data_IF_494458028641
#
_entry.id   IF_494458028641
#
_cell.length_a   1.000
_cell.length_b   1.000
_cell.length_c   1.000
_cell.angle_alpha   90.00
_cell.angle_beta   90.00
_cell.angle_gamma   90.00
#
_symmetry.space_group_name_H-M   'P 1'
#
loop_
_entity.id
_entity.type
_entity.pdbx_description
1 polymer ?
#
# COMPACT_ATOMS: atom_id res chain seq x y z
N UNK A 1 -5.27 31.63 17.41
CA UNK A 1 -6.42 31.29 17.67
C UNK A 1 -7.60 32.21 18.40
N UNK A 2 -6.80 33.08 19.08
CA UNK A 2 -8.15 33.91 19.91
C UNK A 2 -8.72 34.58 19.36
N UNK A 3 -8.66 35.30 18.22
CA UNK A 3 -8.95 35.84 17.43
C UNK A 3 -10.11 35.55 16.38
N UNK A 4 -10.26 33.93 16.28
CA UNK A 4 -11.10 33.44 15.28
C UNK A 4 -12.35 33.58 15.87
N UNK A 5 -13.46 33.61 15.20
CA UNK A 5 -14.80 33.43 15.39
C UNK A 5 -15.68 32.47 14.36
N UNK A 6 -15.12 31.14 15.41
CA UNK A 6 -16.92 30.35 13.95
C UNK A 6 -17.59 30.42 13.88
N UNK A 7 -18.00 31.11 12.38
CA UNK A 7 -19.13 30.97 11.80
C UNK A 7 -19.26 30.51 10.79
N UNK A 8 -20.35 30.08 10.78
CA UNK A 8 -20.88 28.90 9.24
C UNK A 8 -20.75 27.65 9.18
N UNK A 9 -21.23 27.43 8.27
CA UNK A 9 -21.29 25.20 7.49
C UNK A 9 -19.73 24.84 7.56
N UNK A 10 -19.96 23.42 8.11
CA UNK A 10 -18.50 22.75 7.94
C UNK A 10 -18.11 22.14 6.69
N UNK A 11 -17.52 22.92 5.89
CA UNK A 11 -17.35 22.62 4.53
C UNK A 11 -15.38 21.66 4.61
N UNK A 12 -16.02 20.26 4.69
CA UNK A 12 -14.79 19.47 5.18
C UNK A 12 -13.75 19.15 4.28
N UNK A 13 -15.14 18.44 3.02
CA UNK A 13 -14.39 18.44 1.27
C UNK A 13 -13.75 19.60 1.14
N UNK A 14 -13.90 20.13 1.24
CA UNK A 14 -13.27 22.53 0.47
C UNK A 14 -12.45 22.18 1.17
N UNK A 15 -12.29 22.36 2.35
CA UNK A 15 -10.99 22.08 3.09
C UNK A 15 -9.75 21.82 3.03
N UNK A 16 -9.96 20.21 2.54
CA UNK A 16 -9.08 18.99 2.01
C UNK A 16 -8.98 19.78 0.87
N UNK A 17 -9.39 20.13 0.24
CA UNK A 17 -8.98 20.39 -1.11
C UNK A 17 -8.47 21.27 -1.41
N UNK A 18 -8.35 22.68 -0.78
CA UNK A 18 -7.40 23.81 -0.67
C UNK A 18 -6.32 23.07 0.16
N UNK A 19 -6.29 22.73 1.52
CA UNK A 19 -5.34 22.29 2.22
C UNK A 19 -4.00 21.54 1.28
N UNK A 20 -4.55 20.53 0.05
CA UNK A 20 -3.72 19.78 -0.66
C UNK A 20 -2.83 20.74 -1.91
N UNK A 21 -3.31 21.81 -1.18
CA UNK A 21 -2.44 22.65 -2.68
C UNK A 21 -1.24 23.24 -1.64
N UNK A 22 -1.05 22.80 -0.70
CA UNK A 22 0.35 23.47 0.29
C UNK A 22 1.01 22.48 0.12
N UNK A 23 0.97 21.13 -0.36
CA UNK A 23 1.78 20.25 -0.89
C UNK A 23 2.97 20.43 -1.40
N UNK A 24 4.48 20.12 -1.26
CA UNK A 24 5.56 20.84 -1.89
C UNK A 24 5.82 19.90 -2.68
N UNK A 25 4.94 18.75 -3.58
CA UNK A 25 5.20 17.77 -4.42
C UNK A 25 5.92 16.91 -4.45
N UNK A 26 6.03 15.98 -5.03
CA UNK A 26 6.05 14.23 -5.48
C UNK A 26 7.02 13.68 -4.18
N UNK A 27 8.35 14.26 -4.01
CA UNK A 27 9.19 13.69 -3.06
C UNK A 27 8.84 13.73 -2.07
N UNK A 28 7.78 14.25 -0.89
CA UNK A 28 7.47 14.48 0.29
C UNK A 28 6.56 13.62 1.13
N UNK A 29 6.44 13.30 2.02
CA UNK A 29 5.56 12.19 2.48
C UNK A 29 4.42 13.64 2.90
N UNK A 30 3.03 13.48 1.98
CA UNK A 30 2.08 14.28 2.92
C UNK A 30 1.26 13.53 3.63
N UNK A 31 0.87 14.08 4.36
CA UNK A 31 -0.23 13.74 5.65
C UNK A 31 -1.09 14.62 5.80
N UNK A 32 -2.36 14.87 6.36
CA UNK A 32 -3.35 15.51 6.69
C UNK A 32 -3.88 14.95 7.84
N UNK A 33 -3.96 15.95 8.49
CA UNK A 33 -4.97 15.42 10.29
C UNK A 33 -6.45 16.41 9.77
N UNK A 34 -7.72 15.12 9.83
CA UNK A 34 -8.19 16.21 10.09
C UNK A 34 -8.97 16.42 11.22
N UNK A 35 -9.05 17.65 12.26
CA UNK A 35 -9.76 17.70 12.99
C UNK A 35 -11.33 17.59 13.46
N UNK A 36 -12.51 17.52 13.33
CA UNK A 36 -13.84 17.70 13.38
C UNK A 36 -14.85 17.29 14.49
N UNK A 37 -15.17 18.48 14.88
CA UNK A 37 -16.48 18.11 15.18
C UNK A 37 -18.05 18.06 14.89
N UNK A 38 -17.91 17.97 13.63
CA UNK A 38 -18.95 18.26 12.89
C UNK A 38 -19.09 17.46 11.22
N UNK A 39 -19.67 17.58 10.68
CA UNK A 39 -20.29 16.73 9.35
C UNK A 39 -19.97 17.61 8.69
N UNK A 40 -19.94 16.88 7.01
CA UNK A 40 -19.49 18.32 5.73
C UNK A 40 -21.20 18.51 5.88
N UNK A 41 -21.06 19.63 5.54
CA UNK A 41 -22.33 20.32 5.74
C UNK A 41 -22.87 21.52 4.09
N UNK A 42 -21.94 21.23 3.48
CA UNK A 42 -21.62 22.13 2.01
C UNK A 42 -21.76 21.27 0.93
N UNK A 43 -22.73 20.16 1.04
CA UNK A 43 -22.84 19.52 -0.35
C UNK A 43 -22.05 18.86 -1.09
N UNK A 44 -20.75 18.71 -0.53
CA UNK A 44 -19.54 17.99 -1.15
C UNK A 44 -19.35 16.77 -0.67
N UNK A 45 -18.58 15.89 -1.39
CA UNK A 45 -18.24 14.05 -1.00
C UNK A 45 -16.90 14.58 -0.86
N UNK A 46 -16.77 14.22 0.86
CA UNK A 46 -15.38 13.90 1.51
C UNK A 46 -14.53 12.90 0.19
N UNK A 47 -14.86 11.71 0.10
CA UNK A 47 -14.68 10.63 -0.16
C UNK A 47 -14.38 10.83 -1.64
N UNK A 48 -14.77 11.84 -2.76
CA UNK A 48 -14.82 11.77 -3.88
C UNK A 48 -13.21 13.14 -3.74
N UNK A 49 -13.04 13.46 -2.76
CA UNK A 49 -11.35 14.58 -2.62
C UNK A 49 -10.73 13.79 -2.41
N UNK A 50 -11.27 12.86 -1.10
CA UNK A 50 -9.72 11.67 -1.10
C UNK A 50 -9.25 10.69 -1.98
N UNK A 51 -9.94 10.47 -3.24
CA UNK A 51 -10.12 9.37 -3.98
C UNK A 51 -9.41 10.31 -4.81
N UNK A 52 -9.58 12.09 -5.34
CA UNK A 52 -8.71 12.49 -6.31
C UNK A 52 -7.18 12.66 -6.10
N UNK A 53 -7.18 12.47 -5.29
CA UNK A 53 -5.84 12.93 -4.59
C UNK A 53 -4.88 11.74 -4.14
N UNK A 54 -5.52 10.35 -3.76
CA UNK A 54 -4.65 9.41 -4.49
C UNK A 54 -4.78 9.10 -6.00
N UNK A 55 -5.48 9.77 -6.64
CA UNK A 55 -5.01 9.05 -8.10
C UNK A 55 -3.98 10.20 -8.68
N UNK A 56 -3.79 11.45 -7.84
CA UNK A 56 -3.05 12.77 -7.84
C UNK A 56 -1.68 12.07 -7.41
N UNK A 57 -1.62 10.34 -6.46
CA UNK A 57 -0.57 10.26 -6.23
C UNK A 57 0.21 10.69 -4.45
N UNK A 58 -0.87 11.87 -4.42
CA UNK A 58 -0.72 12.39 -2.85
C UNK A 58 -1.32 11.12 -2.11
N UNK A 59 -0.67 11.00 -1.21
CA UNK A 59 -1.27 9.87 -0.33
C UNK A 59 -1.93 10.55 0.79
N UNK A 60 -3.05 10.97 0.84
CA UNK A 60 -3.83 11.72 1.50
C UNK A 60 -5.15 10.28 2.11
N UNK A 61 -4.57 9.91 3.78
CA UNK A 61 -5.06 9.20 4.17
C UNK A 61 -5.11 10.44 5.48
N UNK A 62 -6.19 11.52 5.58
CA UNK A 62 -6.29 11.94 6.83
C UNK A 62 -6.64 11.46 8.21
N UNK A 63 -5.96 11.49 9.41
CA UNK A 63 -6.10 10.72 10.23
C UNK A 63 -7.61 11.87 10.72
N UNK A 64 -8.41 11.19 10.83
CA UNK A 64 -9.81 11.88 11.68
C UNK A 64 -10.09 11.79 12.65
N UNK A 65 -9.72 13.02 13.39
CA UNK A 65 -9.98 12.92 15.25
C UNK A 65 -11.34 13.50 14.95
N UNK A 66 -11.94 12.99 15.77
CA UNK A 66 -13.86 13.24 15.91
C UNK A 66 -14.04 13.43 17.41
N UNK A 67 -14.48 14.77 17.32
CA UNK A 67 -14.94 15.18 19.17
C UNK A 67 -16.45 15.21 19.42
N UNK A 68 -16.98 14.29 19.95
CA UNK A 68 -17.82 14.19 20.41
C UNK A 68 -19.19 13.59 19.40
N UNK A 69 -18.13 13.44 18.51
CA UNK A 69 -19.07 12.14 17.46
C UNK A 69 -19.52 11.24 17.92
N UNK A 70 -21.10 10.81 16.93
CA UNK A 70 -21.78 9.26 17.18
C UNK A 70 -21.31 8.01 16.58
N UNK A 71 -21.12 6.90 16.44
CA UNK A 71 -20.90 6.23 15.98
C UNK A 71 -21.18 6.04 14.56
N UNK A 72 -22.71 7.02 14.39
CA UNK A 72 -23.01 6.55 12.56
C UNK A 72 -21.80 7.49 11.63
N UNK A 73 -21.13 8.50 12.15
CA UNK A 73 -20.24 9.16 11.41
C UNK A 73 -18.88 8.47 11.39
N UNK A 74 -18.96 7.55 11.59
CA UNK A 74 -17.06 6.48 11.91
C UNK A 74 -17.12 6.15 10.21
N UNK A 75 -18.43 5.89 10.04
CA UNK A 75 -18.82 5.27 8.68
C UNK A 75 -18.60 6.28 7.07
N UNK A 76 -18.92 7.82 7.91
CA UNK A 76 -18.94 8.60 6.62
C UNK A 76 -17.24 8.99 6.57
N UNK A 77 -16.57 9.04 7.47
CA UNK A 77 -15.12 8.98 7.11
C UNK A 77 -14.42 7.94 6.42
N UNK A 78 -14.88 6.79 6.61
CA UNK A 78 -14.18 5.64 6.55
C UNK A 78 -13.18 5.69 4.71
N UNK A 79 -13.63 6.37 4.12
CA UNK A 79 -12.56 6.75 2.98
C UNK A 79 -12.30 7.79 3.27
N UNK A 80 -12.15 8.15 3.74
CA UNK A 80 -11.07 10.15 4.30
C UNK A 80 -10.22 9.53 4.79
N UNK A 81 -10.40 8.81 5.56
CA UNK A 81 -8.98 7.94 6.70
C UNK A 81 -9.80 7.17 8.18
N UNK A 82 -8.36 7.13 8.42
CA UNK A 82 -8.88 6.73 10.07
C UNK A 82 -9.45 7.24 10.95
N UNK A 83 -10.27 6.99 11.43
CA UNK A 83 -11.17 7.27 12.67
C UNK A 83 -10.77 7.67 13.88
N UNK A 84 -10.31 8.24 14.62
CA UNK A 84 -10.60 8.31 15.87
C UNK A 84 -11.29 9.30 16.25
N UNK A 85 -11.99 8.78 17.59
CA UNK A 85 -13.18 9.01 18.78
C UNK A 85 -12.19 10.09 19.86
N UNK A 86 -12.44 11.36 20.06
CA UNK A 86 -11.69 11.82 20.73
C UNK A 86 -13.11 12.44 21.99
N UNK A 87 -14.03 11.85 22.23
CA UNK A 87 -15.15 12.18 23.00
C UNK A 87 -14.47 13.07 24.16
N UNK A 88 -13.22 12.94 25.18
CA UNK A 88 -12.49 14.00 26.11
C UNK A 88 -11.39 14.18 25.78
N UNK A 89 -10.65 15.31 26.43
CA UNK A 89 -9.75 16.27 26.08
C UNK A 89 -8.58 15.06 26.49
N UNK A 90 -8.69 14.60 27.15
CA UNK A 90 -7.71 13.48 27.46
C UNK A 90 -7.69 12.85 26.58
N UNK A 91 -8.71 11.93 25.74
CA UNK A 91 -8.46 11.20 24.31
C UNK A 91 -7.71 12.16 23.17
N UNK A 92 -8.15 13.49 23.05
CA UNK A 92 -7.51 13.65 21.99
C UNK A 92 -5.88 14.20 21.70
N UNK A 93 -5.27 14.13 23.09
CA UNK A 93 -3.59 14.52 23.60
C UNK A 93 -3.11 12.81 23.22
N UNK A 94 -3.87 11.71 24.20
CA UNK A 94 -3.31 10.64 23.55
C UNK A 94 -3.45 10.31 21.92
N UNK A 95 -4.68 10.48 21.42
CA UNK A 95 -5.05 10.80 20.11
C UNK A 95 -4.01 10.84 19.22
N UNK A 96 -3.53 12.29 19.44
CA UNK A 96 -2.87 12.91 18.67
C UNK A 96 -1.15 12.57 18.67
N UNK A 97 -0.97 12.17 19.82
CA UNK A 97 0.52 11.52 20.13
C UNK A 97 0.49 10.02 19.61
N UNK A 98 -0.50 9.51 19.49
CA UNK A 98 -0.42 8.33 18.56
C UNK A 98 -0.63 8.55 16.98
N UNK A 99 -1.45 9.18 16.64
CA UNK A 99 -0.92 10.17 15.32
C UNK A 99 0.48 10.50 14.80
N UNK A 100 1.09 11.49 15.82
CA UNK A 100 2.23 11.75 15.93
C UNK A 100 3.16 10.10 15.53
N UNK A 101 3.17 9.24 16.40
CA UNK A 101 4.01 8.20 16.26
C UNK A 101 3.87 7.88 15.17
N UNK A 102 3.04 7.51 14.72
CA UNK A 102 2.71 6.93 13.45
C UNK A 102 2.62 7.16 12.07
N UNK A 103 3.17 8.47 12.16
CA UNK A 103 3.78 9.52 11.49
C UNK A 103 5.44 9.24 11.13
N UNK A 104 6.02 9.61 12.13
CA UNK A 104 7.27 9.36 12.69
C UNK A 104 8.07 8.09 12.18
N UNK A 105 6.94 6.70 13.02
CA UNK A 105 8.24 5.69 13.11
C UNK A 105 8.17 4.63 12.15
N UNK A 106 9.41 4.41 11.75
CA UNK A 106 9.43 3.47 10.69
C UNK A 106 8.94 2.08 10.59
N UNK A 107 7.89 1.66 10.13
CA UNK A 107 7.25 0.68 9.71
C UNK A 107 7.70 -0.09 8.46
N UNK A 108 8.18 -1.77 8.90
CA UNK A 108 9.07 -2.27 7.93
C UNK A 108 8.39 -3.45 7.59
N UNK A 109 7.89 -4.00 6.44
CA UNK A 109 8.01 -4.92 5.88
C UNK A 109 8.99 -6.17 5.05
N UNK A 110 8.96 -7.50 5.82
CA UNK A 110 9.21 -8.42 5.06
C UNK A 110 8.81 -9.59 4.43
N UNK A 111 8.90 -9.78 2.97
CA UNK A 111 8.12 -10.85 2.05
C UNK A 111 8.71 -12.24 2.40
N UNK A 112 8.14 -13.24 2.62
CA UNK A 112 8.45 -14.53 2.43
C UNK A 112 8.20 -15.09 1.39
N UNK A 113 9.04 -15.59 0.34
CA UNK A 113 8.61 -16.24 -0.78
C UNK A 113 8.59 -17.75 0.02
N UNK A 114 7.32 -18.78 -0.22
CA UNK A 114 7.49 -19.66 0.60
C UNK A 114 7.52 -21.16 -0.31
N UNK A 115 8.67 -21.99 -0.27
CA UNK A 115 8.26 -23.28 -0.68
C UNK A 115 7.52 -24.10 -0.83
N UNK A 116 7.07 -25.24 -1.45
CA UNK A 116 6.34 -26.19 -0.97
C UNK A 116 5.98 -27.30 0.57
N UNK A 117 6.87 -26.45 1.23
CA UNK A 117 6.87 -26.90 2.45
C UNK A 117 7.07 -25.70 3.78
N UNK A 118 6.46 -24.67 2.94
CA UNK A 118 6.06 -23.32 3.13
C UNK A 118 7.07 -22.69 4.19
N UNK A 119 8.47 -23.54 4.00
CA UNK A 119 9.37 -22.45 4.33
C UNK A 119 9.51 -21.21 3.71
N UNK A 120 10.51 -20.38 4.22
CA UNK A 120 10.94 -18.98 3.62
C UNK A 120 11.94 -18.83 2.45
N UNK A 121 12.28 -20.14 1.79
CA UNK A 121 13.44 -20.42 1.11
C UNK A 121 13.16 -19.97 -0.53
N UNK A 122 12.28 -19.21 -1.43
CA UNK A 122 11.95 -19.15 -2.60
C UNK A 122 12.41 -17.70 -2.78
N UNK A 123 13.39 -17.22 -3.76
CA UNK A 123 14.08 -16.17 -3.89
C UNK A 123 14.57 -15.51 -5.30
N UNK A 124 14.73 -14.48 -6.05
CA UNK A 124 15.01 -13.70 -7.02
C UNK A 124 13.77 -13.62 -7.75
N UNK A 125 12.95 -13.57 -7.32
CA UNK A 125 11.33 -12.91 -8.20
C UNK A 125 11.38 -11.70 -7.35
N UNK A 126 10.81 -11.15 -8.73
CA UNK A 126 10.92 -9.31 -8.90
C UNK A 126 9.44 -9.61 -8.22
N UNK A 127 9.11 -8.52 -7.25
CA UNK A 127 8.15 -8.00 -6.44
C UNK A 127 7.48 -6.54 -6.36
N UNK A 128 5.92 -6.47 -6.76
CA UNK A 128 5.61 -5.46 -6.76
C UNK A 128 4.53 -5.19 -5.84
N UNK A 129 4.51 -3.92 -4.78
CA UNK A 129 3.37 -2.92 -4.15
C UNK A 129 2.76 -2.23 -4.62
N UNK A 130 1.56 -2.75 -4.91
CA UNK A 130 0.54 -1.74 -5.47
C UNK A 130 -0.18 -0.78 -4.54
N UNK A 131 -0.57 0.17 -4.92
CA UNK A 131 -1.89 0.54 -3.60
C UNK A 131 -3.02 0.10 -4.19
N UNK A 132 -3.55 -0.97 -3.30
CA UNK A 132 -4.84 -1.91 -3.71
C UNK A 132 -5.78 -0.82 -4.35
N UNK A 133 -6.18 0.08 -3.78
CA UNK A 133 -7.59 1.09 -4.05
C UNK A 133 -6.80 1.72 -5.32
N UNK A 134 -5.95 2.02 -5.81
CA UNK A 134 -6.12 2.72 -7.02
C UNK A 134 -5.24 2.06 -8.22
N UNK A 135 -4.66 0.86 -7.70
CA UNK A 135 -4.06 -0.05 -8.70
C UNK A 135 -2.41 0.80 -9.18
N UNK A 136 -2.05 1.88 -8.67
CA UNK A 136 -0.79 2.35 -9.15
C UNK A 136 0.29 1.77 -8.04
N UNK A 137 1.34 1.03 -9.06
CA UNK A 137 2.79 0.60 -8.40
C UNK A 137 3.60 1.64 -7.40
N UNK A 138 3.77 1.32 -6.43
CA UNK A 138 4.63 2.70 -5.16
C UNK A 138 5.61 1.65 -5.13
N UNK A 139 6.22 0.65 -5.20
CA UNK A 139 7.21 -0.40 -4.91
C UNK A 139 7.50 -1.58 -5.78
N UNK A 140 9.25 -1.33 -6.45
CA UNK A 140 9.36 -2.63 -7.13
C UNK A 140 10.58 -2.76 -7.20
N UNK A 141 10.74 -4.22 -6.82
CA UNK A 141 12.12 -4.63 -6.31
C UNK A 141 12.24 -6.43 -6.91
N UNK A 142 13.58 -6.40 -6.71
CA UNK A 142 13.85 -7.89 -6.70
C UNK A 142 14.14 -8.65 -4.99
N UNK A 143 13.27 -9.48 -5.05
CA UNK A 143 13.32 -10.29 -3.63
C UNK A 143 14.63 -11.16 -3.99
N UNK A 144 15.46 -10.39 -2.74
CA UNK A 144 16.82 -10.94 -1.98
C UNK A 144 16.30 -11.87 -0.42
N UNK A 145 17.60 -12.60 -1.00
CA UNK A 145 18.43 -12.84 1.02
C UNK A 145 19.33 -12.53 1.34
N UNK A 146 19.87 -12.58 2.62
CA UNK A 146 21.34 -12.15 3.41
C UNK A 146 21.68 -13.21 3.15
N UNK A 147 22.63 -12.79 4.04
CA UNK A 147 24.18 -14.36 4.38
C UNK A 147 23.74 -15.52 5.28
N UNK A 148 22.67 -14.62 5.75
CA UNK A 148 21.72 -16.10 6.62
C UNK A 148 20.70 -16.59 6.17
N UNK A 149 20.27 -16.32 5.24
CA UNK A 149 19.13 -16.94 4.41
C UNK A 149 17.80 -15.84 5.11
N UNK A 150 18.06 -14.80 5.35
CA UNK A 150 16.44 -14.33 5.48
C UNK A 150 16.42 -12.98 4.71
N UNK A 151 15.01 -13.04 4.55
CA UNK A 151 14.64 -12.13 3.01
C UNK A 151 14.95 -10.71 3.84
N UNK A 152 15.15 -9.83 2.77
CA UNK A 152 15.66 -8.01 3.20
C UNK A 152 14.09 -7.78 3.47
N UNK A 153 14.07 -6.59 4.52
CA UNK A 153 13.38 -5.81 4.92
C UNK A 153 13.45 -4.94 4.07
N UNK A 154 12.06 -3.88 4.06
CA UNK A 154 12.26 -2.68 3.45
C UNK A 154 11.12 -2.17 4.34
N UNK A 155 11.27 -0.92 4.10
CA UNK A 155 10.73 0.65 4.38
C UNK A 155 9.47 0.75 4.11
N UNK A 156 8.61 0.81 4.83
CA UNK A 156 7.60 1.07 3.80
C UNK A 156 6.03 2.16 4.89
N UNK A 157 5.01 2.79 3.72
CA UNK A 157 4.39 3.70 4.16
C UNK A 157 3.02 2.86 4.89
N UNK A 158 2.94 2.80 5.92
CA UNK A 158 1.87 2.27 6.40
C UNK A 158 -0.25 2.40 6.54
N UNK A 159 -0.31 3.73 5.66
CA UNK A 159 -0.97 4.82 5.52
C UNK A 159 -1.37 3.80 4.51
N UNK A 160 -1.21 3.27 3.65
CA UNK A 160 -1.66 2.76 2.20
C UNK A 160 -2.28 1.29 2.66
N UNK A 161 -3.10 0.61 1.74
CA UNK A 161 -3.81 -0.61 1.97
C UNK A 161 -2.57 -1.11 0.62
N UNK A 162 -2.13 -2.26 0.66
CA UNK A 162 -1.27 -2.88 -0.41
C UNK A 162 -1.77 -4.19 -1.27
N UNK A 163 -2.04 -4.17 -2.56
CA UNK A 163 -1.76 -5.53 -2.95
C UNK A 163 -0.11 -5.79 -3.60
N UNK A 164 0.28 -6.63 -3.19
CA UNK A 164 1.77 -7.54 -3.60
C UNK A 164 1.43 -8.28 -4.81
N UNK A 165 2.40 -8.42 -5.55
CA UNK A 165 2.25 -9.20 -6.73
C UNK A 165 3.72 -9.76 -6.21
N UNK A 166 4.09 -11.02 -6.45
CA UNK A 166 4.87 -11.79 -6.98
C UNK A 166 4.69 -12.16 -8.75
N UNK A 167 5.43 -12.12 -9.32
CA UNK A 167 6.09 -12.03 -10.52
C UNK A 167 6.75 -13.15 -10.77
N UNK A 168 6.10 -14.42 -10.61
CA UNK A 168 5.96 -15.59 -10.65
C UNK A 168 5.50 -16.07 -11.71
N UNK A 169 5.56 -17.37 -11.98
CA UNK A 169 4.74 -18.21 -13.76
C UNK A 169 3.82 -19.12 -12.91
N UNK A 170 3.07 -18.96 -12.65
CA UNK A 170 2.05 -18.02 -12.79
C UNK A 170 2.04 -16.67 -11.84
N UNK A 171 1.67 -15.67 -12.20
CA UNK A 171 2.29 -14.42 -10.83
C UNK A 171 1.28 -15.06 -9.77
N UNK A 172 1.44 -14.27 -8.05
CA UNK A 172 0.73 -14.94 -7.11
C UNK A 172 0.86 -13.70 -6.46
N UNK A 173 -0.60 -13.41 -6.41
CA UNK A 173 -0.87 -11.90 -5.45
C UNK A 173 -1.37 -12.16 -4.22
N UNK A 174 -1.19 -11.37 -3.51
CA UNK A 174 -2.22 -10.88 -2.12
C UNK A 174 -2.35 -9.53 -2.14
N UNK A 175 -3.29 -9.57 -1.81
CA UNK A 175 -4.46 -8.02 -1.43
C UNK A 175 -4.74 -7.68 -0.18
N UNK A 176 -5.58 -6.63 0.23
CA UNK A 176 -5.35 -6.31 1.68
C UNK A 176 -4.51 -6.19 2.43
N UNK A 177 -3.84 -5.61 2.31
CA UNK A 177 -2.28 -5.64 3.27
C UNK A 177 -2.18 -4.39 4.12
N UNK A 178 -2.78 -4.48 5.17
CA UNK A 178 -3.04 -3.30 6.05
C UNK A 178 -1.80 -3.28 7.12
N UNK A 179 -0.75 -2.51 7.27
CA UNK A 179 -0.14 -2.19 8.07
C UNK A 179 -0.05 -1.81 9.35
N UNK A 180 0.48 -2.20 10.43
CA UNK A 180 0.43 -1.52 11.26
C UNK A 180 1.58 -0.57 11.50
N UNK A 181 1.54 0.84 12.20
CA UNK A 181 2.52 2.05 11.73
C UNK A 181 3.68 1.47 13.11
N UNK A 182 4.63 1.44 12.98
CA UNK A 182 5.87 1.47 13.48
C UNK A 182 6.31 -0.23 13.49
N UNK A 183 5.47 -0.93 13.03
CA UNK A 183 5.71 -2.20 13.43
C UNK A 183 6.46 -3.28 12.01
N UNK A 184 6.58 -4.52 12.68
CA UNK A 184 7.58 -5.17 11.58
C UNK A 184 6.43 -6.52 10.97
N UNK A 185 6.41 -6.25 9.81
CA UNK A 185 4.89 -7.10 9.02
C UNK A 185 5.72 -7.73 8.08
N UNK A 186 5.17 -9.62 8.72
CA UNK A 186 5.59 -10.47 7.38
C UNK A 186 4.61 -11.11 6.41
N UNK A 187 5.10 -10.96 5.52
CA UNK A 187 3.96 -11.23 4.33
C UNK A 187 4.19 -12.34 3.59
N UNK A 188 3.37 -13.55 3.78
CA UNK A 188 3.33 -14.63 3.07
C UNK A 188 3.23 -14.95 1.85
N UNK A 189 4.21 -15.31 0.89
CA UNK A 189 3.68 -15.81 -0.34
C UNK A 189 3.70 -16.96 -0.55
N UNK A 190 3.07 -17.90 -0.57
CA UNK A 190 3.06 -19.31 -1.78
C UNK A 190 3.30 -19.22 -3.26
N UNK A 191 5.24 -19.18 -3.26
CA UNK A 191 5.43 -19.24 -4.14
C UNK A 191 6.18 -20.65 -4.80
N UNK A 192 6.32 -21.63 -4.64
CA UNK A 192 7.10 -22.87 -5.04
C UNK A 192 7.34 -22.74 -6.37
N UNK A 193 9.28 -22.88 -6.71
CA UNK A 193 10.03 -22.79 -7.71
C UNK A 193 10.18 -24.31 -8.03
N UNK A 194 10.31 -24.11 -9.23
CA UNK A 194 10.69 -25.40 -10.19
C UNK A 194 11.54 -24.97 -11.07
N UNK A 195 12.52 -25.99 -11.71
CA UNK A 195 13.33 -26.11 -12.82
C UNK A 195 12.61 -26.54 -13.88
N UNK A 196 12.90 -25.83 -14.89
CA UNK A 196 12.15 -26.49 -16.15
C UNK A 196 13.80 -26.51 -17.34
N UNK A 197 13.82 -27.70 -17.34
CA UNK A 197 14.91 -28.20 -18.59
C UNK A 197 14.59 -28.35 -19.47
N UNK A 198 15.16 -27.65 -20.23
CA UNK A 198 14.98 -28.31 -21.72
C UNK A 198 15.74 -28.29 -22.67
N UNK A 199 15.91 -29.48 -22.95
CA UNK A 199 16.92 -30.10 -23.60
C UNK A 199 16.65 -30.74 -25.14
N UNK A 200 17.50 -29.97 -26.24
CA UNK A 200 17.52 -29.94 -27.52
C UNK A 200 18.88 -30.51 -28.35
N UNK A 201 18.51 -31.17 -29.24
CA UNK A 201 19.25 -32.12 -30.40
C UNK A 201 20.54 -31.08 -31.02
N UNK A 202 19.65 -29.91 -31.35
CA UNK A 202 20.54 -28.57 -32.38
C UNK A 202 21.00 -27.54 -31.01
N UNK A 203 22.19 -26.92 -31.58
CA UNK A 203 22.72 -26.03 -31.60
C UNK A 203 21.91 -24.44 -31.82
N UNK A 204 20.50 -24.66 -32.42
CA UNK A 204 20.22 -23.49 -33.10
C UNK A 204 19.12 -22.56 -31.76
N UNK A 205 19.05 -21.40 -31.96
CA UNK A 205 18.40 -20.32 -31.61
C UNK A 205 17.13 -20.77 -31.44
N UNK A 206 16.33 -20.76 -30.15
CA UNK A 206 14.74 -20.97 -29.62
C UNK A 206 13.84 -19.93 -29.23
N UNK A 207 12.62 -20.38 -29.04
CA UNK A 207 11.99 -19.52 -27.85
C UNK A 207 11.39 -20.30 -27.53
N UNK A 208 11.12 -19.73 -26.12
CA UNK A 208 10.00 -20.70 -25.32
C UNK A 208 9.15 -19.54 -25.33
N UNK A 209 7.63 -20.70 -25.42
CA UNK A 209 6.19 -19.69 -24.78
C UNK A 209 6.11 -20.60 -23.72
N UNK A 210 5.71 -20.12 -22.63
CA UNK A 210 4.66 -21.00 -21.88
C UNK A 210 3.38 -20.28 -21.50
N UNK A 211 2.34 -21.08 -21.75
CA UNK A 211 1.22 -20.66 -21.46
C UNK A 211 0.58 -21.89 -20.23
N UNK A 212 -0.73 -21.48 -19.48
CA UNK A 212 -1.21 -22.72 -18.72
C UNK A 212 -2.42 -23.75 -19.68
N UNK A 213 -2.47 -24.66 -19.66
CA UNK A 213 -3.36 -25.61 -19.93
C UNK A 213 -4.52 -25.31 -20.78
N UNK A 214 -4.58 -25.46 -21.67
CA UNK A 214 -6.73 -24.70 -21.75
C UNK A 214 -6.99 -22.95 -22.29
N UNK A 215 -5.43 -22.40 -21.84
CA UNK A 215 -5.41 -21.00 -21.75
C UNK A 215 -5.23 -20.45 -23.39
N UNK A 216 -5.44 -19.49 -24.15
CA UNK A 216 -4.52 -19.07 -24.96
C UNK A 216 -3.58 -18.03 -24.86
N UNK A 217 -3.52 -17.60 -23.81
CA UNK A 217 -2.88 -16.49 -22.96
C UNK A 217 -1.51 -16.67 -22.85
N UNK A 218 -0.39 -15.88 -23.36
CA UNK A 218 0.80 -16.50 -23.10
C UNK A 218 1.02 -15.86 -21.47
N UNK A 219 2.06 -16.49 -20.62
CA UNK A 219 2.23 -16.14 -19.33
C UNK A 219 3.87 -15.52 -19.41
N UNK A 220 4.66 -16.31 -20.33
CA UNK A 220 6.45 -16.32 -20.49
C UNK A 220 6.32 -16.58 -21.61
N UNK A 221 7.58 -15.34 -22.26
CA UNK A 221 8.13 -15.80 -23.93
C UNK A 221 9.97 -15.45 -23.42
N UNK A 222 10.43 -16.68 -23.18
CA UNK A 222 12.27 -16.68 -23.44
C UNK A 222 12.77 -16.55 -24.81
N UNK A 223 13.77 -15.97 -25.21
CA UNK A 223 14.26 -16.34 -26.10
C UNK A 223 15.72 -16.56 -25.81
N UNK A 224 15.66 -17.78 -26.03
CA UNK A 224 17.54 -17.95 -25.76
C UNK A 224 18.53 -18.22 -27.34
N UNK A 225 19.36 -17.17 -26.96
CA UNK A 225 20.37 -16.80 -28.08
C UNK A 225 21.60 -17.55 -28.55
N UNK A 226 21.74 -18.79 -27.48
CA UNK A 226 22.69 -19.49 -27.16
C UNK A 226 22.51 -20.73 -26.70
N UNK A 227 23.01 -21.84 -27.06
CA UNK A 227 22.80 -23.36 -26.48
C UNK A 227 23.73 -23.39 -25.71
N UNK A 228 23.63 -23.34 -24.33
CA UNK A 228 24.39 -23.28 -23.01
C UNK A 228 24.52 -24.88 -23.25
N UNK A 229 25.92 -25.56 -22.63
CA UNK A 229 26.31 -26.90 -22.73
C UNK A 229 26.34 -27.26 -22.12
#
# INVERSE_FOLDING_TARGET
LSVIRAKGTTPIARSLEEGAKDFPGDNARNIVILITDGKEECGMDPCAVSRLFQRKGIILKPFVIGVGLDDSWKKTFDCVGRFFDASKESDFSNILNVVISHVIDNTTVQVNLLDEKREPTETNVNLTFYNDFTGIPKYNYIHTMNAYGNPDTMVIDPVLSYKVVAHTIPPVTVRHITLTPGEHTYIPLETPQGTLKITMKTKEKYSCIIRQAGETNTLHVQKVNTSEK
#
